data_IF_011686080646
#
_entry.id   IF_011686080646
#
_cell.length_a   1.000
_cell.length_b   1.000
_cell.length_c   1.000
_cell.angle_alpha   90.00
_cell.angle_beta   90.00
_cell.angle_gamma   90.00
#
_symmetry.space_group_name_H-M   'P 1'
#
loop_
_entity.id
_entity.type
_entity.pdbx_description
1 polymer ?
#
# COMPACT_ATOMS: atom_id res chain seq x y z
N UNK A 1 9.55 -5.90 -21.59
CA UNK A 1 8.55 -5.62 -19.98
C UNK A 1 9.83 -4.76 -19.42
N UNK A 2 9.80 -3.73 -18.72
CA UNK A 2 10.25 -3.60 -17.54
C UNK A 2 10.33 -4.21 -16.32
N UNK A 3 10.76 -4.12 -15.53
CA UNK A 3 10.59 -5.04 -14.25
C UNK A 3 10.57 -3.72 -13.42
N UNK A 4 9.05 -4.02 -12.40
CA UNK A 4 9.07 -2.76 -11.31
C UNK A 4 9.77 -3.29 -10.14
N UNK A 5 10.69 -2.57 -9.59
CA UNK A 5 11.84 -1.98 -8.27
C UNK A 5 10.97 -1.89 -7.38
N UNK A 6 10.94 -2.48 -6.41
CA UNK A 6 10.42 -2.36 -5.06
C UNK A 6 10.95 -2.02 -4.21
N UNK A 7 11.33 -0.20 -4.10
CA UNK A 7 12.13 0.15 -2.63
C UNK A 7 11.99 -0.96 -1.54
N UNK A 8 12.91 -1.28 -0.86
CA UNK A 8 13.19 -2.30 0.21
C UNK A 8 12.39 -1.91 1.44
N UNK A 9 12.93 -0.90 1.50
CA UNK A 9 11.97 0.10 2.91
C UNK A 9 10.22 -0.08 2.83
N UNK A 10 10.14 0.34 0.84
CA UNK A 10 8.68 0.46 1.20
C UNK A 10 8.34 -0.95 0.81
N UNK A 11 9.09 -2.50 0.40
CA UNK A 11 8.91 -3.54 0.77
C UNK A 11 8.40 -4.00 2.01
N UNK A 12 9.25 -3.69 2.98
CA UNK A 12 8.94 -3.75 4.42
C UNK A 12 7.49 -3.31 5.02
N UNK A 13 7.64 -2.11 4.70
CA UNK A 13 6.35 -1.94 5.13
C UNK A 13 5.11 -2.10 4.80
N UNK A 14 4.89 -2.87 3.22
CA UNK A 14 4.02 -3.12 2.46
C UNK A 14 4.15 -4.90 3.51
N UNK A 15 4.97 -5.41 4.28
CA UNK A 15 5.11 -6.65 4.65
C UNK A 15 4.30 -6.60 5.82
N UNK A 16 5.15 -5.69 6.26
CA UNK A 16 4.60 -5.08 8.26
C UNK A 16 3.11 -5.12 7.87
N UNK A 17 2.37 -4.34 7.18
CA UNK A 17 1.01 -3.96 7.16
C UNK A 17 0.61 -5.11 6.98
N UNK A 18 0.18 -5.87 5.64
CA UNK A 18 -0.62 -7.49 5.21
C UNK A 18 0.02 -8.39 6.44
N UNK A 19 0.76 -8.46 7.59
CA UNK A 19 0.96 -9.14 8.38
C UNK A 19 0.18 -8.54 9.51
N UNK A 20 -0.09 -7.64 9.58
CA UNK A 20 -1.25 -6.97 10.60
C UNK A 20 -3.18 -7.38 10.28
N UNK A 21 -3.11 -7.95 9.24
CA UNK A 21 -4.36 -7.87 8.19
C UNK A 21 -4.85 -9.30 9.47
N UNK A 22 -5.94 -9.65 8.98
CA UNK A 22 -6.81 -10.81 9.66
C UNK A 22 -5.70 -11.89 8.83
N UNK A 23 -5.77 -13.12 9.36
CA UNK A 23 -5.51 -14.48 7.91
C UNK A 23 -6.20 -14.29 7.00
N UNK A 24 -7.59 -14.39 6.63
CA UNK A 24 -8.15 -14.62 5.75
C UNK A 24 -7.90 -13.39 5.01
N UNK A 25 -7.85 -12.32 5.00
CA UNK A 25 -7.52 -10.99 3.94
C UNK A 25 -6.05 -10.61 3.28
N UNK A 26 -4.71 -11.29 4.09
CA UNK A 26 -4.09 -11.06 3.93
C UNK A 26 -3.37 -11.51 2.15
N UNK A 27 -3.81 -12.83 1.39
CA UNK A 27 -3.88 -13.14 0.29
C UNK A 27 -4.45 -12.02 -0.74
N UNK A 28 -5.31 -11.85 -0.49
CA UNK A 28 -6.01 -10.49 -1.09
C UNK A 28 -5.49 -9.40 -0.99
N UNK A 29 -5.55 -8.80 -0.09
CA UNK A 29 -4.51 -7.54 -0.06
C UNK A 29 -2.77 -7.59 -0.78
N UNK A 30 -2.56 -8.63 -0.18
CA UNK A 30 -1.01 -8.97 -1.30
C UNK A 30 -1.15 -8.75 -2.72
N UNK A 31 -2.09 -9.25 -2.88
CA UNK A 31 -2.13 -9.54 -4.20
C UNK A 31 -2.69 -8.44 -4.87
N UNK A 32 -3.95 -7.92 -4.42
CA UNK A 32 -4.23 -6.35 -5.22
C UNK A 32 -3.65 -5.07 -4.98
N UNK A 33 -3.47 -5.00 -3.74
CA UNK A 33 -2.11 -3.99 -3.29
C UNK A 33 -0.90 -3.80 -3.87
N UNK A 34 -0.22 -4.77 -4.22
CA UNK A 34 0.86 -4.94 -5.13
C UNK A 34 0.76 -4.68 -6.43
N UNK A 35 -0.41 -5.14 -6.73
CA UNK A 35 -1.09 -4.96 -8.41
C UNK A 35 -1.46 -3.40 -8.56
N UNK A 36 -1.92 -3.00 -7.47
CA UNK A 36 -2.43 -1.38 -7.62
C UNK A 36 -1.31 -0.27 -7.75
N UNK A 37 -0.09 -0.78 -6.56
CA UNK A 37 1.03 0.00 -6.44
C UNK A 37 2.31 0.05 -7.45
N UNK A 38 2.15 -1.21 -8.13
CA UNK A 38 2.93 -1.08 -9.69
C UNK A 38 2.11 -0.33 -9.93
N UNK A 39 0.76 -0.37 -10.85
CA UNK A 39 0.46 0.47 -11.86
C UNK A 39 -0.09 1.90 -11.34
N UNK A 40 0.27 2.36 -9.94
CA UNK A 40 0.60 3.79 -9.36
C UNK A 40 1.74 4.25 -9.65
N UNK A 41 2.51 4.21 -9.93
CA UNK A 41 4.37 4.38 -9.78
C UNK A 41 4.47 4.20 -11.69
N UNK A 42 3.87 3.45 -12.25
CA UNK A 42 3.76 3.19 -13.57
C UNK A 42 3.33 4.64 -14.42
N UNK A 43 2.26 4.85 -13.36
CA UNK A 43 1.03 6.17 -13.66
C UNK A 43 2.05 7.04 -13.78
N UNK A 44 2.62 6.86 -13.08
CA UNK A 44 3.49 8.63 -12.50
C UNK A 44 4.84 8.23 -13.65
N UNK A 45 4.72 7.30 -14.43
CA UNK A 45 6.08 7.05 -15.31
C UNK A 45 7.28 6.78 -14.23
N UNK A 46 7.23 6.26 -13.30
CA UNK A 46 8.23 5.91 -12.45
C UNK A 46 8.33 4.18 -12.65
N UNK A 47 9.34 3.59 -12.84
CA UNK A 47 9.69 1.61 -12.66
C UNK A 47 10.10 1.44 -10.73
N UNK A 48 10.21 2.17 -10.21
CA UNK A 48 10.40 2.15 -8.80
C UNK A 48 8.68 2.45 -8.20
N UNK A 49 8.33 1.50 -7.15
CA UNK A 49 6.93 1.79 -6.21
C UNK A 49 7.63 2.41 -5.12
N UNK A 50 7.56 3.61 -4.79
CA UNK A 50 7.90 4.43 -3.47
C UNK A 50 6.92 4.41 -2.64
N UNK A 51 6.84 4.62 -1.36
CA UNK A 51 5.74 4.94 -0.41
C UNK A 51 4.63 5.46 -0.56
N UNK A 52 4.62 6.37 -1.21
CA UNK A 52 3.36 6.92 -1.69
C UNK A 52 2.27 6.33 -2.47
N UNK A 53 2.89 5.73 -3.55
CA UNK A 53 2.40 4.60 -4.48
C UNK A 53 1.89 3.51 -3.38
N UNK A 54 2.55 3.13 -2.78
CA UNK A 54 1.46 2.03 -1.96
C UNK A 54 0.63 2.27 -0.97
N UNK A 55 0.92 3.13 -0.22
CA UNK A 55 -0.02 4.02 0.31
C UNK A 55 -1.43 4.50 -0.35
N UNK A 56 -1.24 5.44 -1.02
CA UNK A 56 -2.44 5.38 -2.33
C UNK A 56 -3.17 3.79 -2.90
N UNK A 57 -2.64 3.21 -3.59
CA UNK A 57 -2.75 1.26 -3.48
C UNK A 57 -3.65 0.56 -2.27
N UNK A 58 -3.23 1.08 -1.28
CA UNK A 58 -3.91 0.54 0.47
C UNK A 58 -5.18 1.43 0.30
N UNK A 59 -5.50 3.06 0.15
CA UNK A 59 -6.55 3.34 0.59
C UNK A 59 -7.71 3.35 -0.90
N UNK A 60 -6.97 2.91 -2.41
CA UNK A 60 -8.05 2.22 -3.30
C UNK A 60 -8.24 0.99 -3.35
N UNK A 61 -7.58 -0.06 -2.70
CA UNK A 61 -7.87 -1.82 -2.75
C UNK A 61 -9.48 -1.75 -1.64
N UNK A 62 -9.02 -0.66 -0.25
CA UNK A 62 -9.65 -1.20 0.60
C UNK A 62 -12.07 -0.77 0.71
N UNK A 63 -12.65 -1.33 1.05
CA UNK A 63 -13.48 -0.45 0.82
C UNK A 63 -13.74 0.64 1.67
N UNK A 64 -14.64 1.85 1.72
CA UNK A 64 -14.67 2.89 2.42
C UNK A 64 -14.77 2.78 3.38
N UNK A 65 -15.86 2.03 3.67
CA UNK A 65 -16.28 1.17 5.43
C UNK A 65 -15.42 1.13 6.35
N UNK A 66 -13.61 0.74 5.82
CA UNK A 66 -13.17 0.09 6.30
C UNK A 66 -11.73 1.24 6.50
N UNK A 67 -11.73 2.39 5.41
CA UNK A 67 -10.74 3.28 5.49
C UNK A 67 -10.13 3.83 7.15
N UNK A 68 -11.38 4.31 7.93
CA UNK A 68 -10.91 4.56 9.24
C UNK A 68 -9.96 3.39 10.06
N UNK A 69 -10.53 2.17 9.66
CA UNK A 69 -9.44 1.06 10.47
C UNK A 69 -7.82 0.72 9.64
N UNK A 70 -8.00 1.10 8.39
CA UNK A 70 -6.54 1.04 7.57
C UNK A 70 -5.97 2.44 8.17
N UNK A 71 -6.35 3.54 8.43
CA UNK A 71 -5.34 4.81 8.92
C UNK A 71 -5.27 4.67 10.40
N UNK A 72 -6.21 3.62 11.15
CA UNK A 72 -5.60 3.69 12.61
C UNK A 72 -4.80 2.13 12.87
N UNK A 73 -4.41 1.23 11.89
CA UNK A 73 -3.11 0.76 11.33
C UNK A 73 -2.03 1.28 10.96
N UNK A 74 -2.19 2.24 10.11
CA UNK A 74 -1.34 3.09 9.69
C UNK A 74 -0.40 4.07 10.79
N UNK A 75 -1.42 4.44 11.53
CA UNK A 75 -0.76 5.17 12.97
C UNK A 75 -0.16 4.38 13.87
N UNK A 76 -0.72 2.92 14.08
CA UNK A 76 -0.08 2.11 14.80
C UNK A 76 0.90 1.49 14.50
N UNK A 77 1.43 1.80 13.10
CA UNK A 77 2.43 1.17 12.77
C UNK A 77 3.37 2.12 12.39
N UNK A 78 3.12 3.44 12.96
CA UNK A 78 4.19 4.59 12.56
C UNK A 78 4.56 4.82 11.33
N UNK A 79 3.10 4.73 10.39
CA UNK A 79 3.52 4.93 8.68
C UNK A 79 3.00 6.49 8.31
N UNK A 80 3.51 7.31 8.05
CA UNK A 80 2.83 8.71 7.57
C UNK A 80 1.95 8.73 6.61
N UNK A 81 0.33 8.02 6.86
CA UNK A 81 0.17 8.26 5.26
C UNK A 81 -0.53 9.59 4.87
N UNK A 82 -0.64 10.35 6.09
CA UNK A 82 -1.77 11.80 5.67
C UNK A 82 -1.04 12.93 4.45
N UNK A 83 0.12 12.77 4.38
CA UNK A 83 1.04 13.19 3.55
C UNK A 83 0.60 12.64 1.92
N UNK A 84 -0.01 11.84 1.92
CA UNK A 84 -0.11 11.26 0.47
C UNK A 84 -1.51 10.66 0.55
N UNK A 85 -2.73 11.46 1.23
CA UNK A 85 -4.57 11.19 0.91
C UNK A 85 -4.84 12.61 0.90
N UNK A 86 -5.29 12.80 0.19
CA UNK A 86 -6.29 13.39 -0.02
C UNK A 86 -7.60 13.55 0.88
N UNK A 87 -8.04 14.10 1.61
CA UNK A 87 -9.73 13.59 2.45
C UNK A 87 -10.75 14.22 1.90
#
# INVERSE_FOLDING_TARGET
MRDIIWDTKVKEVFDKVVNNLPQFHRSIAQKLVKESAEEIAQGRGSNTVEERDLIEAFFREIPPAFKEMMKRLFHRLEINYKQYIQE
#
